data_IF_308571212442
#
_entry.id   IF_308571212442
#
_cell.length_a   1.000
_cell.length_b   1.000
_cell.length_c   1.000
_cell.angle_alpha   90.00
_cell.angle_beta   90.00
_cell.angle_gamma   90.00
#
_symmetry.space_group_name_H-M   'P 1'
#
loop_
_entity.id
_entity.type
_entity.pdbx_description
1 polymer ?
#
# COMPACT_ATOMS: atom_id res chain seq x y z
N UNK A 1 32.92 -11.11 20.39
CA UNK A 1 32.87 -9.80 20.77
C UNK A 1 33.00 -9.29 19.02
N UNK A 2 34.45 -9.26 19.23
CA UNK A 2 34.86 -9.15 17.42
C UNK A 2 34.05 -9.30 16.08
N UNK A 3 33.65 -10.60 16.16
CA UNK A 3 32.79 -11.35 14.95
C UNK A 3 32.03 -10.93 15.01
N UNK A 4 31.36 -10.41 15.69
CA UNK A 4 29.41 -9.63 15.89
C UNK A 4 29.93 -8.64 15.35
N UNK A 5 30.96 -7.48 16.03
CA UNK A 5 30.77 -6.26 15.50
C UNK A 5 31.12 -6.39 13.51
N UNK A 6 32.10 -7.33 13.45
CA UNK A 6 31.91 -7.73 12.08
C UNK A 6 30.88 -8.11 11.01
N UNK A 7 30.13 -9.06 11.83
CA UNK A 7 28.37 -9.25 11.17
C UNK A 7 27.79 -8.28 11.18
N UNK A 8 27.54 -7.18 12.16
CA UNK A 8 26.58 -6.17 12.67
C UNK A 8 27.20 -4.96 11.51
N UNK A 9 28.50 -4.65 11.51
CA UNK A 9 28.74 -3.71 10.02
C UNK A 9 28.73 -4.07 9.07
N UNK A 10 29.07 -5.39 8.31
CA UNK A 10 28.26 -6.21 7.34
C UNK A 10 27.03 -6.24 7.09
N UNK A 11 26.09 -6.52 7.96
CA UNK A 11 24.58 -6.13 8.08
C UNK A 11 24.41 -4.98 7.56
N UNK A 12 24.58 -3.58 8.57
CA UNK A 12 24.17 -2.48 8.39
C UNK A 12 24.61 -1.75 7.02
N UNK A 13 26.26 -2.25 6.46
CA UNK A 13 26.27 -1.68 5.16
C UNK A 13 25.50 -2.40 3.82
N UNK A 14 25.28 -3.91 3.85
CA UNK A 14 24.15 -4.10 3.21
C UNK A 14 22.95 -3.45 3.31
N UNK A 15 22.26 -3.64 4.22
CA UNK A 15 21.14 -2.63 4.57
C UNK A 15 21.04 -1.12 4.23
N UNK A 16 21.93 -0.29 4.51
CA UNK A 16 22.62 0.55 3.69
C UNK A 16 22.74 0.90 2.23
N UNK A 17 23.24 -0.48 1.46
CA UNK A 17 23.25 -0.32 0.11
C UNK A 17 21.64 -0.32 -0.50
N UNK A 18 20.80 -1.32 -0.01
CA UNK A 18 19.60 -1.42 -0.53
C UNK A 18 18.70 -0.21 -0.41
N UNK A 19 19.26 0.21 0.92
CA UNK A 19 18.16 1.68 0.85
C UNK A 19 18.41 2.71 0.14
N UNK A 20 19.86 2.26 -0.01
CA UNK A 20 20.04 3.68 -0.52
C UNK A 20 20.36 3.32 -2.37
N UNK A 21 20.05 2.23 -2.70
CA UNK A 21 19.54 1.85 -4.50
C UNK A 21 18.19 1.91 -4.66
N UNK A 22 17.28 2.52 -3.10
CA UNK A 22 15.76 2.43 -3.51
C UNK A 22 15.06 0.96 -3.90
N UNK A 23 15.60 -0.13 -3.30
CA UNK A 23 15.20 -1.26 -3.41
C UNK A 23 14.15 -1.32 -2.37
N UNK A 24 13.34 -0.60 -1.20
CA UNK A 24 12.62 -0.68 -0.92
C UNK A 24 11.57 -0.23 -1.23
N UNK A 25 12.01 0.91 -1.81
CA UNK A 25 10.49 1.36 -2.83
C UNK A 25 10.01 0.92 -4.31
N UNK A 26 11.01 -0.04 -4.55
CA UNK A 26 11.01 -1.33 -6.20
C UNK A 26 10.19 -2.43 -5.45
N UNK A 27 10.17 -2.47 -4.08
CA UNK A 27 9.12 -3.85 -3.64
C UNK A 27 7.97 -3.23 -3.04
N UNK A 28 7.72 -1.95 -2.38
CA UNK A 28 6.81 -1.59 -2.09
C UNK A 28 5.56 -1.26 -3.51
N UNK A 29 6.30 -1.28 -4.33
CA UNK A 29 5.56 -0.20 -5.71
C UNK A 29 5.10 -2.16 -5.87
N UNK A 30 6.29 -2.65 -6.52
CA UNK A 30 5.33 -4.10 -7.17
C UNK A 30 4.33 -4.66 -5.76
N UNK A 31 4.41 -4.80 -4.73
CA UNK A 31 3.71 -5.13 -3.73
C UNK A 31 1.90 -4.33 -3.54
N UNK A 32 1.99 -3.30 -3.81
CA UNK A 32 0.64 -2.42 -3.90
C UNK A 32 0.70 -2.40 -5.09
N UNK A 33 1.27 -2.50 -6.63
CA UNK A 33 0.35 -2.77 -7.79
C UNK A 33 -0.25 -4.30 -7.72
N UNK A 34 -0.17 -5.49 -7.02
CA UNK A 34 -0.10 -6.75 -6.88
C UNK A 34 -1.57 -6.44 -6.21
N UNK A 35 -1.68 -5.89 -4.79
CA UNK A 35 -2.80 -6.09 -4.26
C UNK A 35 -4.00 -5.52 -4.85
N UNK A 36 -3.62 -4.06 -5.90
CA UNK A 36 -4.35 -3.41 -6.59
C UNK A 36 -5.23 -3.76 -7.50
N UNK A 37 -4.10 -5.27 -8.06
CA UNK A 37 -4.39 -5.97 -9.40
C UNK A 37 -5.48 -7.04 -8.32
N UNK A 38 -5.10 -7.64 -7.41
CA UNK A 38 -6.07 -8.68 -6.88
C UNK A 38 -7.22 -8.00 -6.57
N UNK A 39 -7.66 -6.63 -6.04
CA UNK A 39 -8.81 -6.33 -5.42
C UNK A 39 -9.51 -6.17 -6.94
N UNK A 40 -9.00 -6.03 -8.41
CA UNK A 40 -9.89 -6.08 -9.61
C UNK A 40 -9.89 -4.55 -9.91
N UNK A 41 -8.56 -4.06 -9.68
CA UNK A 41 -8.19 -2.50 -10.45
C UNK A 41 -7.49 -3.31 -11.81
N UNK A 42 -7.97 -2.18 -13.16
CA UNK A 42 -7.01 -2.90 -14.14
C UNK A 42 -5.63 -1.99 -14.16
N UNK A 43 -4.63 -3.11 -14.85
CA UNK A 43 -3.70 -3.28 -14.42
C UNK A 43 -2.31 -1.63 -14.34
N UNK A 44 -3.28 -1.46 -15.60
CA UNK A 44 -2.65 0.37 -16.20
C UNK A 44 -2.81 1.15 -14.93
N UNK A 45 -4.15 1.42 -14.81
CA UNK A 45 -4.40 1.92 -13.47
C UNK A 45 -3.71 1.46 -12.48
N UNK A 46 -3.44 0.56 -11.70
CA UNK A 46 -2.60 -0.55 -10.52
C UNK A 46 -1.32 0.28 -10.94
N UNK A 47 -0.89 0.26 -12.25
CA UNK A 47 0.77 0.91 -12.48
C UNK A 47 0.67 1.88 -11.87
N UNK A 48 -0.17 3.09 -12.60
CA UNK A 48 -0.35 4.83 -12.46
C UNK A 48 -0.05 4.78 -10.64
N UNK A 49 -1.34 3.61 -10.04
CA UNK A 49 -1.68 4.43 -8.94
C UNK A 49 -0.54 3.72 -7.85
N UNK A 50 0.84 2.82 -8.02
CA UNK A 50 1.47 2.09 -7.30
C UNK A 50 2.64 2.95 -7.45
N UNK A 51 3.09 3.93 -8.54
CA UNK A 51 4.18 4.79 -8.35
C UNK A 51 3.92 6.30 -7.50
N UNK A 52 2.19 6.26 -7.95
CA UNK A 52 2.39 8.14 -7.09
C UNK A 52 2.02 7.74 -5.83
N UNK A 53 1.82 6.56 -5.13
CA UNK A 53 1.40 5.75 -3.79
C UNK A 53 2.94 5.64 -2.80
N UNK A 54 3.88 4.81 -3.42
CA UNK A 54 5.03 4.74 -3.08
C UNK A 54 5.65 6.38 -3.04
N UNK A 55 5.88 7.18 -3.71
CA UNK A 55 6.14 8.89 -3.61
C UNK A 55 5.55 9.67 -2.73
N UNK A 56 4.57 9.56 -2.22
CA UNK A 56 3.99 10.19 -1.17
C UNK A 56 3.33 9.84 0.03
N UNK A 57 3.37 8.19 0.05
CA UNK A 57 3.12 7.72 1.09
C UNK A 57 4.60 6.65 1.88
N UNK A 58 4.78 6.61 3.27
CA UNK A 58 5.75 6.10 3.88
C UNK A 58 5.22 4.73 4.00
N UNK A 59 6.19 3.67 4.04
CA UNK A 59 5.89 1.91 3.88
C UNK A 59 5.38 2.01 4.92
N UNK A 60 5.60 2.89 6.11
CA UNK A 60 4.24 2.53 7.60
C UNK A 60 2.86 2.99 7.20
N UNK A 61 2.92 3.73 6.17
CA UNK A 61 1.50 4.35 5.99
C UNK A 61 1.08 3.27 4.81
N UNK A 62 1.99 2.90 3.97
CA UNK A 62 1.20 1.57 2.78
C UNK A 62 0.67 0.23 3.94
N UNK A 63 1.91 0.10 4.52
CA UNK A 63 1.52 -0.91 4.95
C UNK A 63 0.29 -1.40 6.15
N UNK A 64 -0.12 0.47 6.44
CA UNK A 64 -1.51 0.45 7.28
C UNK A 64 -2.89 0.63 6.51
N UNK A 65 -2.74 0.56 5.06
CA UNK A 65 -3.29 0.45 4.18
C UNK A 65 -3.93 -0.75 3.89
N UNK A 66 -2.45 -1.62 3.47
CA UNK A 66 -2.55 -3.17 3.07
C UNK A 66 -3.70 -3.34 4.41
N UNK A 67 -3.29 -3.77 5.70
CA UNK A 67 -4.03 -4.08 6.96
C UNK A 67 -5.24 -3.91 7.14
N UNK A 68 -5.48 -2.11 6.50
CA UNK A 68 -6.90 -1.19 6.81
C UNK A 68 -7.95 -1.96 5.40
N UNK A 69 -7.60 -2.48 4.79
CA UNK A 69 -8.10 -3.03 3.70
C UNK A 69 -8.24 -4.51 3.39
N UNK A 70 -7.70 -5.58 3.92
CA UNK A 70 -7.64 -6.86 4.13
C UNK A 70 -9.04 -7.37 4.49
N UNK A 71 -9.61 -8.38 4.37
CA UNK A 71 -10.83 -8.79 4.57
C UNK A 71 -11.12 -9.48 5.75
N UNK A 72 -11.66 -9.16 7.01
CA UNK A 72 -11.94 -9.47 8.05
C UNK A 72 -12.33 -11.04 8.21
N UNK A 73 -12.26 -12.30 9.17
CA UNK A 73 -12.77 -12.98 9.02
C UNK A 73 -14.12 -12.53 9.78
N UNK A 74 -15.83 -13.25 8.99
CA UNK A 74 -16.90 -12.68 9.38
C UNK A 74 -17.52 -11.39 8.35
N UNK A 75 -16.53 -10.94 7.65
CA UNK A 75 -16.66 -10.02 6.77
C UNK A 75 -17.67 -10.33 5.72
N UNK A 76 -19.44 -9.91 5.45
CA UNK A 76 -20.16 -10.11 4.63
C UNK A 76 -20.06 -10.24 2.97
N UNK A 77 -19.43 -11.42 2.87
CA UNK A 77 -18.74 -11.13 1.15
C UNK A 77 -19.81 -10.95 -0.28
N UNK A 78 -21.06 -11.37 0.26
CA UNK A 78 -22.17 -11.14 -0.49
C UNK A 78 -22.90 -9.89 0.20
N UNK A 79 -22.64 -8.62 -0.37
CA UNK A 79 -23.66 -7.07 0.01
C UNK A 79 -24.64 -7.40 -1.01
N UNK A 80 -26.07 -7.56 0.37
CA UNK A 80 -27.09 -7.60 -0.42
C UNK A 80 -27.81 -6.16 -0.82
N UNK A 81 -27.08 -5.19 -0.58
CA UNK A 81 -27.65 -3.63 -0.71
C UNK A 81 -26.78 -2.64 -0.79
N UNK A 82 -26.78 -1.37 -1.29
CA UNK A 82 -25.79 -0.16 -1.54
C UNK A 82 -25.74 -0.18 -0.39
N UNK A 83 -26.76 0.37 1.03
CA UNK A 83 -26.25 0.21 2.06
C UNK A 83 -25.28 -0.41 3.09
N UNK A 84 -24.84 -1.93 2.74
CA UNK A 84 -24.24 -2.33 3.31
C UNK A 84 -22.88 -2.26 2.44
N UNK A 85 -22.69 -2.12 0.89
CA UNK A 85 -21.44 -1.45 0.92
C UNK A 85 -21.11 0.08 1.13
N UNK A 86 -21.52 0.52 1.54
CA UNK A 86 -21.10 1.89 1.88
C UNK A 86 -20.52 1.79 3.63
N UNK A 87 -21.29 0.63 4.10
CA UNK A 87 -21.28 0.69 5.57
C UNK A 87 -20.14 0.05 5.92
N UNK A 88 -19.46 -0.91 4.71
CA UNK A 88 -18.61 -2.30 4.83
C UNK A 88 -17.49 -1.32 4.48
N UNK A 89 -17.45 -0.34 3.32
CA UNK A 89 -16.15 0.34 2.60
C UNK A 89 -16.10 1.62 3.65
N UNK A 90 -16.83 2.24 4.58
CA UNK A 90 -16.81 2.96 5.87
C UNK A 90 -16.01 2.41 7.01
N UNK A 91 -16.38 1.08 7.23
CA UNK A 91 -15.21 0.55 8.47
C UNK A 91 -13.82 0.36 7.96
N UNK A 92 -13.86 -0.07 6.67
CA UNK A 92 -12.49 -0.24 6.41
C UNK A 92 -11.73 1.60 6.07
N UNK A 93 -12.27 1.95 6.09
CA UNK A 93 -11.86 3.48 5.47
C UNK A 93 -11.51 4.05 7.41
N UNK A 94 -12.40 4.00 8.56
CA UNK A 94 -12.33 4.15 9.45
C UNK A 94 -11.23 3.01 10.35
N UNK A 95 -11.30 2.22 9.45
CA UNK A 95 -9.98 1.22 10.28
C UNK A 95 -8.56 1.45 9.81
N UNK A 96 -8.34 2.28 8.69
CA UNK A 96 -7.15 2.97 8.04
C UNK A 96 -7.01 3.78 9.08
N UNK A 97 -7.55 4.58 9.66
CA UNK A 97 -7.73 5.86 10.44
C UNK A 97 -6.74 7.07 10.31
N UNK A 98 -5.59 6.97 8.90
CA UNK A 98 -4.87 7.82 8.37
C UNK A 98 -5.56 8.54 7.15
N UNK A 99 -6.03 9.90 7.45
CA UNK A 99 -6.13 10.76 6.34
C UNK A 99 -5.54 10.85 5.31
N UNK A 100 -4.28 10.94 5.54
CA UNK A 100 -3.55 11.17 3.95
C UNK A 100 -3.28 9.95 3.50
N UNK A 101 -3.48 8.97 3.69
CA UNK A 101 -3.22 7.30 3.29
C UNK A 101 -4.46 7.61 2.29
N UNK A 102 -5.72 7.90 3.15
CA UNK A 102 -7.06 8.21 2.18
C UNK A 102 -7.50 9.05 1.09
N UNK A 103 -6.87 10.41 1.90
CA UNK A 103 -6.47 11.06 0.82
C UNK A 103 -5.77 11.07 -0.39
N UNK A 104 -4.55 10.29 -0.33
CA UNK A 104 -3.44 10.17 -1.41
C UNK A 104 -3.91 9.18 -2.26
N UNK A 105 -4.57 8.13 -2.01
CA UNK A 105 -4.99 6.91 -2.58
C UNK A 105 -6.19 7.40 -3.41
N UNK A 106 -7.11 8.29 -2.83
CA UNK A 106 -8.48 8.98 -3.20
C UNK A 106 -7.73 9.69 -4.53
N UNK A 107 -7.11 10.37 -4.16
CA UNK A 107 -6.51 11.08 -5.57
C UNK A 107 -5.68 10.85 -6.68
N UNK A 108 -4.85 9.91 -6.31
CA UNK A 108 -4.18 8.48 -7.39
C UNK A 108 -5.28 7.88 -8.10
N UNK A 109 -6.46 7.25 -7.34
CA UNK A 109 -7.05 6.31 -8.36
C UNK A 109 -8.08 7.70 -8.93
N UNK A 110 -8.57 9.04 -8.61
CA UNK A 110 -8.86 9.70 -9.36
C UNK A 110 -8.27 10.27 -10.53
N UNK A 111 -7.20 10.56 -10.65
CA UNK A 111 -5.67 10.95 -11.48
C UNK A 111 -5.76 9.68 -12.48
N UNK A 112 -5.47 8.53 -12.15
CA UNK A 112 -5.34 7.49 -13.14
C UNK A 112 -5.97 7.03 -13.62
N UNK A 113 -7.97 6.76 -13.27
CA UNK A 113 -8.77 6.21 -14.09
C UNK A 113 -8.73 7.41 -15.19
N UNK A 114 -8.67 8.78 -14.96
CA UNK A 114 -8.86 9.54 -15.66
C UNK A 114 -8.11 9.84 -17.34
N UNK A 115 -6.49 9.17 -16.77
CA UNK A 115 -5.91 8.73 -17.49
C UNK A 115 -4.51 10.09 -17.60
N UNK A 116 -4.70 10.92 -16.25
CA UNK A 116 -4.00 12.24 -16.07
C UNK A 116 -2.31 12.17 -15.67
N UNK A 117 -2.34 10.45 -14.94
CA UNK A 117 -1.37 10.36 -13.93
C UNK A 117 0.05 10.19 -14.36
#
# INVERSE_FOLDING_TARGET
>A
MKKLLVILVLVAGIAALVVGLGGVDRYAEWRVKSALVEAGVNEGVADCMSVRMVERLSFAQLRNLQAGMEPIEGEPQNLDGLGDLIAQVRDRLDRIGDPEVIKVTASSAGICTIGIG
#
